data_IF_348049548192
#
_entry.id   IF_348049548192
#
_cell.length_a   1.000
_cell.length_b   1.000
_cell.length_c   1.000
_cell.angle_alpha   90.00
_cell.angle_beta   90.00
_cell.angle_gamma   90.00
#
_symmetry.space_group_name_H-M   'P 1'
#
loop_
_entity.id
_entity.type
_entity.pdbx_description
1 polymer ?
#
# COMPACT_ATOMS: atom_id res chain seq x y z
N UNK A 1 -10.90 -13.82 -15.81
CA UNK A 1 -11.13 -12.30 -16.00
C UNK A 1 -9.87 -11.89 -15.11
N UNK A 2 -8.88 -12.51 -15.01
CA UNK A 2 -7.67 -11.93 -14.06
C UNK A 2 -6.69 -11.97 -15.08
N UNK A 3 -6.80 -11.94 -16.77
CA UNK A 3 -5.71 -12.30 -17.35
C UNK A 3 -5.00 -11.37 -18.00
N UNK A 4 -5.61 -9.77 -17.92
CA UNK A 4 -5.71 -8.69 -18.64
C UNK A 4 -4.90 -7.50 -18.04
N UNK A 5 -4.71 -7.18 -16.66
CA UNK A 5 -4.05 -6.02 -15.98
C UNK A 5 -2.70 -6.28 -16.05
N UNK A 6 -1.87 -7.55 -15.77
CA UNK A 6 -0.38 -7.31 -15.40
C UNK A 6 0.60 -7.13 -16.64
N UNK A 7 -0.09 -7.34 -17.89
CA UNK A 7 0.56 -7.40 -19.23
C UNK A 7 0.32 -5.90 -19.99
N UNK A 8 0.83 -4.93 -19.84
CA UNK A 8 1.66 -3.60 -19.97
C UNK A 8 2.60 -2.97 -18.27
N UNK A 9 3.22 -3.31 -18.12
CA UNK A 9 4.27 -2.56 -17.61
C UNK A 9 5.62 -1.87 -18.09
N UNK A 10 6.06 -2.43 -19.00
CA UNK A 10 6.82 -1.97 -20.60
C UNK A 10 6.02 -1.54 -21.66
N UNK A 11 5.44 -0.38 -22.11
CA UNK A 11 5.19 0.25 -23.26
C UNK A 11 5.10 1.99 -23.02
N UNK A 12 6.36 2.60 -23.16
CA UNK A 12 6.40 3.89 -23.93
C UNK A 12 5.66 5.00 -22.91
N UNK A 13 6.60 6.23 -22.80
CA UNK A 13 6.46 7.43 -22.34
C UNK A 13 5.45 8.47 -22.84
N UNK A 14 4.30 8.21 -23.28
CA UNK A 14 3.30 8.59 -24.34
C UNK A 14 2.00 8.70 -23.66
N UNK A 15 1.74 8.20 -22.69
CA UNK A 15 0.40 8.57 -22.49
C UNK A 15 -0.15 9.85 -21.29
N UNK A 16 -0.76 10.48 -22.08
CA UNK A 16 -1.11 11.67 -21.53
C UNK A 16 -1.67 12.01 -19.57
N UNK A 17 -1.25 12.39 -19.02
CA UNK A 17 -1.67 12.99 -17.47
C UNK A 17 -3.03 12.90 -17.32
N UNK A 18 -3.92 12.95 -18.22
CA UNK A 18 -5.19 12.11 -18.56
C UNK A 18 -5.75 10.55 -18.30
N UNK A 19 -4.71 9.72 -19.24
CA UNK A 19 -4.50 8.41 -19.17
C UNK A 19 -4.31 8.02 -17.57
N UNK A 20 -3.59 8.30 -17.10
CA UNK A 20 -3.11 8.04 -16.03
C UNK A 20 -3.66 8.25 -14.97
N UNK A 21 -4.66 9.28 -15.01
CA UNK A 21 -5.68 9.84 -14.03
C UNK A 21 -6.78 8.74 -14.01
N UNK A 22 -7.26 8.31 -15.40
CA UNK A 22 -8.58 7.46 -15.81
C UNK A 22 -7.88 6.22 -15.06
N UNK A 23 -6.44 5.28 -15.93
CA UNK A 23 -6.66 4.64 -14.76
C UNK A 23 -6.64 4.56 -13.38
N UNK A 24 -6.03 5.57 -12.73
CA UNK A 24 -5.90 5.69 -11.56
C UNK A 24 -7.79 5.50 -11.25
N UNK A 25 -8.44 5.79 -11.60
CA UNK A 25 -9.97 5.90 -11.41
C UNK A 25 -10.33 4.76 -11.13
N UNK A 26 -9.69 3.73 -12.14
CA UNK A 26 -10.24 2.46 -12.49
C UNK A 26 -9.46 1.59 -11.50
N UNK A 27 -8.76 2.07 -11.01
CA UNK A 27 -7.72 1.26 -9.71
C UNK A 27 -8.31 1.67 -8.81
N UNK A 28 -8.68 2.84 -8.54
CA UNK A 28 -9.24 2.70 -7.20
C UNK A 28 -10.81 2.64 -6.78
N UNK A 29 -11.81 2.35 -8.14
CA UNK A 29 -12.66 1.57 -7.75
C UNK A 29 -12.33 0.41 -7.97
N UNK A 30 -11.43 -0.50 -7.77
CA UNK A 30 -11.08 -1.76 -7.51
C UNK A 30 -10.69 -2.16 -6.48
N UNK A 31 -9.91 -0.77 -5.84
CA UNK A 31 -9.00 -1.32 -4.70
C UNK A 31 -9.07 -0.12 -3.77
N UNK A 32 -9.95 1.28 -3.62
CA UNK A 32 -10.44 1.68 -2.93
C UNK A 32 -12.13 2.01 -2.94
N UNK A 33 -13.02 1.38 -2.22
CA UNK A 33 -14.51 1.82 -1.94
C UNK A 33 -14.45 2.30 -0.55
N UNK A 34 -14.41 3.96 -0.68
CA UNK A 34 -14.51 4.23 0.87
C UNK A 34 -16.06 3.95 1.96
N UNK A 35 -16.76 3.38 0.85
CA UNK A 35 -17.53 3.17 1.76
C UNK A 35 -18.95 1.10 1.99
N UNK A 36 -17.95 1.03 1.26
CA UNK A 36 -18.22 -0.97 0.86
C UNK A 36 -16.54 -1.75 1.20
N UNK A 37 -16.34 -2.40 1.65
CA UNK A 37 -15.17 -3.35 1.88
C UNK A 37 -16.27 -4.79 0.52
N UNK A 38 -15.16 -5.24 -0.27
CA UNK A 38 -15.45 -6.42 -0.71
C UNK A 38 -15.57 -7.65 -0.54
N UNK A 39 -16.35 -8.37 -0.58
CA UNK A 39 -16.60 -10.03 -0.14
C UNK A 39 -14.82 -10.77 -0.32
N UNK A 40 -14.77 -10.76 -1.43
CA UNK A 40 -13.08 -10.93 -1.56
C UNK A 40 -11.36 -10.68 -0.81
N UNK A 41 -12.01 -9.02 -0.08
CA UNK A 41 -10.51 -8.52 0.28
C UNK A 41 -9.67 -9.43 1.35
N UNK A 42 -10.37 -10.14 2.05
CA UNK A 42 -9.12 -11.09 3.04
C UNK A 42 -8.20 -11.61 2.19
N UNK A 43 -9.50 -12.54 0.72
CA UNK A 43 -8.23 -13.17 -0.17
C UNK A 43 -7.23 -12.30 -1.10
N UNK A 44 -7.71 -11.72 -1.30
CA UNK A 44 -6.83 -10.51 -1.92
C UNK A 44 -5.88 -9.86 -1.38
N UNK A 45 -5.98 -9.54 -0.21
CA UNK A 45 -4.95 -9.24 0.91
C UNK A 45 -4.14 -10.47 1.34
N UNK A 46 -4.36 -11.39 1.21
CA UNK A 46 -3.64 -12.63 1.54
C UNK A 46 -2.74 -13.22 0.34
N UNK A 47 -3.52 -13.18 -0.74
CA UNK A 47 -2.48 -13.00 -1.66
C UNK A 47 -1.44 -12.18 -2.32
N UNK A 48 -1.28 -11.05 -2.24
CA UNK A 48 -0.75 -10.47 -2.32
C UNK A 48 -0.06 -9.44 -0.83
N UNK A 49 -0.13 -10.04 0.45
CA UNK A 49 0.55 -9.76 1.61
C UNK A 49 1.28 -10.93 2.04
N UNK A 50 1.37 -12.16 1.49
CA UNK A 50 1.84 -13.17 1.78
C UNK A 50 2.91 -13.48 1.35
N UNK A 51 3.74 -13.95 1.70
CA UNK A 51 5.52 -14.16 0.98
C UNK A 51 5.09 -16.04 -0.02
N UNK A 52 5.61 -15.92 -1.39
CA UNK A 52 5.35 -16.78 -1.99
C UNK A 52 5.79 -17.81 -1.46
N UNK A 53 7.03 -18.00 -1.22
CA UNK A 53 7.26 -19.41 -0.03
C UNK A 53 6.60 -19.98 0.71
N UNK A 54 5.73 -19.50 1.73
CA UNK A 54 4.38 -19.90 2.19
C UNK A 54 3.30 -19.83 1.37
N UNK A 55 3.00 -19.78 0.24
CA UNK A 55 1.99 -20.14 -0.43
C UNK A 55 2.37 -21.62 -1.37
N UNK A 56 3.70 -21.51 -1.72
CA UNK A 56 4.42 -22.72 -1.94
C UNK A 56 4.09 -24.11 -1.03
N UNK A 57 4.37 -23.51 0.30
CA UNK A 57 4.15 -24.77 1.53
C UNK A 57 2.69 -25.41 1.40
N UNK A 58 2.10 -23.55 1.85
CA UNK A 58 0.61 -24.11 1.96
C UNK A 58 -0.29 -25.11 0.79
N UNK A 59 0.21 -24.92 -0.66
CA UNK A 59 -0.40 -25.42 -1.58
C UNK A 59 0.11 -26.84 -1.54
N UNK A 60 1.72 -27.10 -1.01
CA UNK A 60 1.96 -28.42 -1.18
C UNK A 60 1.05 -29.68 0.09
N UNK A 61 0.79 -28.68 1.42
CA UNK A 61 0.82 -29.07 2.57
C UNK A 61 -0.90 -29.47 2.37
N UNK A 62 -1.55 -28.67 1.04
CA UNK A 62 -3.29 -29.32 0.68
C UNK A 62 -2.96 -29.96 -0.64
N UNK A 63 -2.18 -30.11 -1.21
CA UNK A 63 -2.50 -31.47 -2.39
C UNK A 63 -1.45 -32.49 -2.59
N UNK A 64 -0.53 -33.04 -1.29
CA UNK A 64 0.00 -33.44 -1.24
C UNK A 64 -0.88 -34.92 -0.11
N UNK A 65 -1.63 -34.45 0.15
CA UNK A 65 -2.45 -36.07 0.90
C UNK A 65 -4.34 -35.67 1.40
N UNK A 66 -4.88 -36.36 1.78
CA UNK A 66 -5.84 -36.33 1.88
C UNK A 66 -6.10 -35.62 3.41
N UNK A 67 -7.01 -35.22 3.98
CA UNK A 67 -7.21 -34.15 5.07
C UNK A 67 -7.28 -35.27 5.82
N UNK A 68 -7.24 -35.58 7.25
CA UNK A 68 -7.41 -36.60 8.25
C UNK A 68 -8.49 -35.67 9.22
N UNK A 69 -9.22 -36.55 9.84
CA UNK A 69 -10.11 -36.23 11.15
C UNK A 69 -9.10 -34.89 11.75
N UNK A 70 -7.89 -35.40 12.48
CA UNK A 70 -7.67 -34.14 13.25
C UNK A 70 -6.84 -32.92 12.64
N UNK A 71 -6.75 -33.06 11.29
CA UNK A 71 -6.05 -32.22 10.51
C UNK A 71 -7.85 -31.16 10.21
N UNK A 72 -8.54 -31.80 9.99
CA UNK A 72 -9.66 -30.60 10.11
C UNK A 72 -10.16 -30.13 11.46
N UNK A 73 -9.67 -30.32 12.36
CA UNK A 73 -9.49 -29.74 13.89
C UNK A 73 -8.85 -28.74 13.73
N UNK A 74 -8.03 -28.67 13.17
CA UNK A 74 -7.00 -27.13 12.90
C UNK A 74 -7.52 -26.70 11.69
N UNK A 75 -7.91 -27.53 10.47
CA UNK A 75 -8.41 -26.27 9.52
C UNK A 75 -9.51 -25.81 9.41
N UNK A 76 -10.21 -26.28 10.03
CA UNK A 76 -11.53 -25.43 10.86
C UNK A 76 -11.64 -24.56 11.00
N UNK A 77 -10.84 -24.01 12.33
CA UNK A 77 -10.80 -22.61 12.69
C UNK A 77 -10.39 -21.70 12.09
N UNK A 78 -9.17 -21.85 10.93
CA UNK A 78 -8.75 -20.87 10.28
C UNK A 78 -9.73 -20.85 9.32
N UNK A 79 -10.38 -21.51 8.42
CA UNK A 79 -11.65 -21.35 7.52
C UNK A 79 -12.46 -20.46 8.17
N UNK A 80 -12.91 -20.78 9.23
CA UNK A 80 -13.89 -20.03 10.09
C UNK A 80 -13.52 -18.66 10.19
N UNK A 81 -12.53 -18.47 11.14
CA UNK A 81 -11.68 -17.24 10.87
C UNK A 81 -11.92 -16.19 9.91
N UNK A 82 -11.46 -17.07 8.62
CA UNK A 82 -11.17 -16.66 7.66
C UNK A 82 -12.79 -16.12 6.95
N UNK A 83 -13.74 -16.72 7.18
CA UNK A 83 -15.15 -17.19 6.67
C UNK A 83 -15.61 -15.65 7.30
N UNK A 84 -15.67 -15.37 8.39
CA UNK A 84 -16.18 -14.64 9.52
C UNK A 84 -15.70 -13.03 9.19
N UNK A 85 -14.31 -13.27 9.17
CA UNK A 85 -13.97 -11.79 8.63
C UNK A 85 -14.31 -11.64 7.23
N UNK A 86 -14.09 -12.18 6.21
CA UNK A 86 -14.65 -11.78 5.29
C UNK A 86 -16.35 -11.07 4.91
N UNK A 87 -16.97 -11.92 5.63
CA UNK A 87 -18.27 -12.11 5.88
C UNK A 87 -18.48 -10.43 6.49
N UNK A 88 -17.69 -9.76 7.18
CA UNK A 88 -17.95 -8.60 7.61
C UNK A 88 -17.43 -6.96 7.02
N UNK A 89 -17.89 -6.64 5.99
CA UNK A 89 -17.63 -6.05 4.85
C UNK A 89 -17.54 -4.64 4.85
N UNK A 90 -18.37 -4.18 6.63
CA UNK A 90 -17.87 -2.97 6.92
C UNK A 90 -16.35 -2.64 7.56
N UNK A 91 -16.07 -3.51 7.58
CA UNK A 91 -14.40 -3.57 7.99
C UNK A 91 -13.14 -4.23 7.30
N UNK A 92 -12.98 -4.48 5.91
CA UNK A 92 -12.41 -5.57 5.15
C UNK A 92 -11.60 -3.49 4.53
N UNK A 93 -10.64 -3.77 5.45
CA UNK A 93 -9.48 -2.43 4.82
C UNK A 93 -8.27 -2.62 5.70
N UNK A 94 -8.46 -3.84 6.56
CA UNK A 94 -7.06 -4.23 7.11
C UNK A 94 -6.65 -5.71 7.23
N UNK A 95 -5.76 -5.66 6.73
CA UNK A 95 -5.37 -7.03 6.83
C UNK A 95 -4.83 -8.12 7.87
N UNK A 96 -4.79 -6.83 8.84
CA UNK A 96 -4.91 -7.66 10.58
C UNK A 96 -5.49 -8.66 10.53
N UNK A 97 -6.99 -8.70 10.36
CA UNK A 97 -7.96 -9.55 11.14
C UNK A 97 -7.94 -10.48 10.65
N UNK A 98 -7.38 -10.87 9.43
CA UNK A 98 -7.15 -12.70 8.73
C UNK A 98 -5.93 -13.22 9.47
N UNK A 99 -4.84 -12.65 10.13
CA UNK A 99 -4.03 -12.87 11.26
C UNK A 99 -3.97 -13.91 11.89
N UNK A 100 -4.76 -14.02 12.90
CA UNK A 100 -5.35 -15.56 13.27
C UNK A 100 -6.07 -16.60 12.80
N UNK A 101 -5.70 -16.76 11.06
CA UNK A 101 -6.40 -17.59 10.64
C UNK A 101 -4.76 -18.60 10.33
N UNK A 102 -3.32 -17.44 10.50
CA UNK A 102 -2.16 -18.07 10.25
C UNK A 102 -1.34 -19.06 10.82
N UNK A 103 -1.80 -18.84 12.39
CA UNK A 103 -1.04 -20.25 13.57
C UNK A 103 -1.55 -21.35 12.98
N UNK A 104 -2.67 -21.92 12.36
CA UNK A 104 -3.51 -22.90 12.49
C UNK A 104 -3.15 -23.22 10.56
N UNK A 105 -3.05 -22.77 9.79
CA UNK A 105 -2.35 -22.80 8.44
C UNK A 105 -0.76 -23.12 8.48
N UNK A 106 -0.07 -22.62 9.51
CA UNK A 106 1.64 -22.72 9.87
C UNK A 106 1.56 -24.48 10.50
N UNK A 107 0.81 -24.82 11.52
CA UNK A 107 0.87 -25.86 12.22
C UNK A 107 0.26 -26.63 11.17
N UNK A 108 -0.83 -26.79 10.49
CA UNK A 108 -1.36 -27.71 8.91
C UNK A 108 -0.13 -27.58 7.80
N UNK A 109 0.84 -26.95 7.91
CA UNK A 109 2.20 -26.84 6.56
C UNK A 109 3.25 -28.02 7.86
N UNK A 110 3.26 -27.91 8.71
CA UNK A 110 3.97 -28.78 9.59
C UNK A 110 3.66 -30.41 9.22
N UNK A 111 2.81 -30.53 8.86
CA UNK A 111 2.73 -31.98 7.90
C UNK A 111 3.85 -32.79 6.93
N UNK A 112 4.47 -31.33 6.11
CA UNK A 112 5.81 -30.73 5.26
C UNK A 112 6.84 -31.87 6.20
N UNK A 113 7.24 -31.95 7.57
CA UNK A 113 7.71 -32.27 8.12
C UNK A 113 7.79 -33.58 8.88
N UNK A 114 6.69 -34.63 9.13
CA UNK A 114 6.43 -35.31 10.27
C UNK A 114 5.58 -36.55 9.45
N UNK A 115 4.84 -36.93 8.49
CA UNK A 115 4.41 -37.57 8.31
C UNK A 115 4.26 -39.03 7.40
N UNK A 116 3.77 -39.69 7.09
CA UNK A 116 4.27 -40.52 5.90
C UNK A 116 4.52 -40.00 4.53
N UNK A 117 4.29 -38.83 4.47
CA UNK A 117 4.57 -37.19 3.08
C UNK A 117 5.93 -37.17 4.08
N UNK A 118 6.51 -37.50 4.74
CA UNK A 118 8.15 -37.33 5.36
C UNK A 118 8.97 -38.29 4.63
N UNK A 119 8.59 -39.72 3.45
CA UNK A 119 9.29 -39.96 2.39
C UNK A 119 9.17 -38.78 1.21
N UNK A 120 9.03 -37.57 1.77
CA UNK A 120 9.03 -36.46 0.94
C UNK A 120 10.77 -36.99 -0.53
N UNK A 121 10.04 -37.56 -1.93
CA UNK A 121 10.72 -37.46 -2.39
C UNK A 121 11.48 -36.58 -2.77
N UNK A 122 13.03 -36.39 -2.99
CA UNK A 122 14.20 -35.61 -3.21
C UNK A 122 14.12 -33.84 -3.72
N UNK A 123 13.17 -34.42 -4.49
CA UNK A 123 12.42 -32.95 -5.45
C UNK A 123 11.74 -32.02 -4.04
N UNK A 124 10.90 -32.80 -3.61
CA UNK A 124 10.21 -32.13 -2.69
C UNK A 124 10.72 -31.53 -1.66
N UNK A 125 11.58 -32.48 -1.11
CA UNK A 125 12.46 -31.48 0.36
C UNK A 125 13.29 -30.63 -0.53
N UNK A 126 13.94 -30.10 -1.85
CA UNK A 126 14.26 -28.87 -2.28
C UNK A 126 13.71 -27.98 -2.17
N UNK A 127 12.25 -28.16 -2.67
CA UNK A 127 10.95 -27.64 -3.12
C UNK A 127 10.70 -27.13 -1.48
N UNK A 128 10.81 -27.48 -0.70
CA UNK A 128 10.47 -27.21 0.66
C UNK A 128 11.82 -26.24 1.30
N UNK A 129 13.02 -26.33 1.35
CA UNK A 129 13.48 -25.64 1.92
C UNK A 129 13.83 -24.57 1.15
N UNK A 130 13.90 -24.62 -0.38
CA UNK A 130 13.60 -23.44 -1.21
C UNK A 130 12.49 -22.27 -0.61
N UNK A 131 11.05 -22.74 -0.40
CA UNK A 131 10.22 -21.91 -0.23
C UNK A 131 10.62 -21.61 1.39
N UNK A 132 11.05 -21.73 2.09
CA UNK A 132 11.65 -21.37 3.55
C UNK A 132 12.91 -20.55 3.38
N UNK A 133 13.73 -21.07 2.33
CA UNK A 133 14.68 -19.77 1.86
C UNK A 133 14.10 -18.78 1.85
N UNK A 134 13.02 -18.53 0.55
CA UNK A 134 12.72 -17.88 0.10
C UNK A 134 11.73 -16.49 1.26
N UNK A 135 11.21 -17.20 2.05
CA UNK A 135 10.64 -16.61 3.41
C UNK A 135 11.44 -15.94 3.88
N UNK A 136 13.03 -16.55 4.46
CA UNK A 136 13.59 -16.08 5.04
C UNK A 136 14.28 -14.39 4.57
N UNK A 137 14.70 -14.95 3.11
CA UNK A 137 15.27 -13.68 2.32
C UNK A 137 14.10 -12.34 1.93
N UNK A 138 12.68 -12.95 1.69
CA UNK A 138 11.92 -11.64 1.35
C UNK A 138 11.70 -11.14 3.44
N UNK A 139 11.95 -11.97 4.56
CA UNK A 139 11.57 -11.24 5.59
C UNK A 139 12.79 -9.87 5.95
N UNK A 140 14.33 -10.80 5.21
CA UNK A 140 15.33 -10.04 5.14
C UNK A 140 15.19 -8.71 4.34
N UNK A 141 15.07 -9.10 3.34
CA UNK A 141 14.69 -7.55 2.28
C UNK A 141 13.98 -6.65 2.18
N UNK A 142 12.58 -6.84 3.10
CA UNK A 142 12.00 -5.73 3.60
C UNK A 142 12.38 -5.18 4.70
N UNK A 143 13.51 -5.72 5.67
CA UNK A 143 13.39 -5.13 6.93
C UNK A 143 14.10 -3.92 6.80
N UNK A 144 13.83 -2.64 7.56
CA UNK A 144 12.67 -3.02 8.67
C UNK A 144 11.04 -2.64 8.38
N UNK A 145 10.55 -2.69 7.03
CA UNK A 145 9.53 -1.88 6.70
C UNK A 145 8.55 -2.89 6.78
N UNK A 146 8.63 -4.04 7.35
CA UNK A 146 7.44 -5.06 7.21
C UNK A 146 6.46 -4.81 6.90
N UNK A 147 5.64 -3.84 7.44
CA UNK A 147 4.46 -3.10 7.33
C UNK A 147 3.75 -3.32 5.79
N UNK A 148 5.36 -2.17 5.51
CA UNK A 148 4.77 -2.14 3.46
C UNK A 148 4.73 -3.30 2.94
N UNK A 149 5.39 -4.57 3.56
CA UNK A 149 5.77 -5.53 2.84
C UNK A 149 4.74 -6.31 1.67
N UNK A 150 4.66 -6.39 0.37
CA UNK A 150 4.05 -6.94 -0.70
C UNK A 150 4.85 -7.96 -1.24
N UNK A 151 4.23 -9.21 -1.53
CA UNK A 151 5.05 -10.20 -2.27
C UNK A 151 5.64 -9.89 -3.85
N UNK A 152 6.72 -10.36 -4.04
CA UNK A 152 7.14 -10.17 -5.10
C UNK A 152 6.42 -10.09 -6.39
N UNK A 153 5.18 -10.76 -6.94
CA UNK A 153 4.11 -10.96 -7.78
C UNK A 153 3.10 -9.52 -7.69
N UNK A 154 3.27 -8.94 -6.63
CA UNK A 154 2.49 -7.80 -6.86
C UNK A 154 3.27 -6.42 -6.54
N UNK A 155 4.54 -6.34 -7.13
CA UNK A 155 5.29 -5.75 -7.08
C UNK A 155 6.25 -5.34 -6.33
N UNK A 156 6.20 -5.93 -4.72
CA UNK A 156 6.98 -5.75 -4.01
C UNK A 156 6.43 -4.36 -3.41
N UNK A 157 7.12 -3.76 -1.97
CA UNK A 157 6.73 -2.60 -1.41
C UNK A 157 6.50 -1.64 -2.13
N UNK A 158 7.50 -1.15 -2.66
CA UNK A 158 6.76 -0.15 -3.81
C UNK A 158 6.06 0.03 -4.58
N UNK A 159 4.99 -1.07 -4.90
CA UNK A 159 4.06 -1.58 -5.71
C UNK A 159 2.75 -1.46 -5.10
N UNK A 160 3.51 -1.95 -3.66
CA UNK A 160 1.99 -2.29 -2.65
C UNK A 160 1.06 -1.40 -2.88
N UNK A 161 0.90 0.01 -2.31
CA UNK A 161 -0.13 0.93 -2.75
C UNK A 161 -0.98 0.71 -3.86
N UNK A 162 -0.88 0.28 -4.82
CA UNK A 162 -1.18 -0.30 -6.10
C UNK A 162 -2.62 -1.31 -6.16
N UNK A 163 -2.23 -2.30 -4.90
CA UNK A 163 -2.95 -2.87 -4.19
C UNK A 163 -3.67 -2.79 -3.20
N UNK A 164 -3.25 -2.08 -1.71
CA UNK A 164 -3.79 -1.95 -0.76
C UNK A 164 -3.45 -0.99 -0.03
N UNK A 165 -4.38 -0.18 0.71
CA UNK A 165 -3.79 1.35 1.86
C UNK A 165 -4.04 1.46 2.77
N UNK A 166 -4.34 2.22 3.28
CA UNK A 166 -4.49 2.38 5.02
C UNK A 166 -3.65 1.83 5.35
N UNK A 167 -3.41 1.04 6.91
CA UNK A 167 -3.14 0.29 7.64
C UNK A 167 -2.57 -0.59 7.32
N UNK A 168 -2.85 -1.19 6.13
CA UNK A 168 -1.95 -2.40 5.18
C UNK A 168 -0.38 -2.17 4.56
N UNK A 169 0.14 -0.41 4.76
CA UNK A 169 1.27 0.39 4.41
C UNK A 169 1.97 0.69 5.42
N UNK A 170 0.72 2.31 6.37
CA UNK A 170 1.25 2.40 7.47
C UNK A 170 0.47 2.87 8.52
N UNK A 171 0.74 3.56 9.69
CA UNK A 171 0.12 3.80 10.63
C UNK A 171 1.01 4.81 11.42
N UNK A 172 1.74 5.73 11.01
CA UNK A 172 2.58 7.19 10.40
C UNK A 172 3.83 6.43 11.64
N UNK A 173 4.40 4.98 11.78
CA UNK A 173 5.70 4.78 11.94
C UNK A 173 6.91 5.57 11.00
N UNK A 174 6.46 5.53 9.56
CA UNK A 174 7.65 6.35 8.64
C UNK A 174 7.49 7.47 8.87
N UNK A 175 7.28 8.00 10.05
CA UNK A 175 7.26 9.67 10.39
C UNK A 175 8.92 10.02 10.89
N UNK A 176 8.90 8.32 11.26
CA UNK A 176 10.46 8.47 11.70
C UNK A 176 11.63 8.91 10.98
N UNK A 177 11.90 7.67 9.93
CA UNK A 177 12.32 8.25 8.37
C UNK A 177 12.00 8.87 7.59
N UNK A 178 11.02 9.60 7.77
CA UNK A 178 10.68 11.23 7.11
C UNK A 178 11.52 12.51 7.64
N UNK A 179 11.51 12.44 9.20
CA UNK A 179 12.99 12.75 10.11
C UNK A 179 13.96 12.75 9.58
N UNK A 180 14.20 11.54 9.34
CA UNK A 180 16.10 10.97 9.33
C UNK A 180 16.23 11.61 7.80
N UNK A 181 14.92 11.88 6.94
CA UNK A 181 15.33 12.55 5.27
C UNK A 181 15.90 13.86 5.84
N UNK A 182 14.45 14.58 6.66
CA UNK A 182 14.32 16.11 6.70
C UNK A 182 15.77 16.55 6.81
N UNK A 183 16.25 15.47 7.99
CA UNK A 183 17.35 16.28 8.70
C UNK A 183 18.69 16.87 8.05
N UNK A 184 18.79 15.48 6.96
CA UNK A 184 19.81 15.68 5.91
C UNK A 184 19.21 16.71 4.45
N UNK A 185 18.19 17.32 4.52
CA UNK A 185 17.88 17.30 3.09
C UNK A 185 16.80 18.69 3.30
N UNK A 186 16.39 18.93 4.23
CA UNK A 186 15.30 20.02 4.22
C UNK A 186 15.64 21.42 4.17
N UNK A 187 16.91 21.48 4.61
CA UNK A 187 17.49 22.77 4.71
C UNK A 187 16.93 23.97 5.18
N UNK A 188 16.18 24.07 6.01
CA UNK A 188 15.00 25.00 6.50
C UNK A 188 13.68 25.39 5.85
N UNK A 189 14.04 24.94 4.84
CA UNK A 189 12.73 25.21 3.77
C UNK A 189 11.13 24.56 4.13
N UNK A 190 10.29 25.25 4.32
CA UNK A 190 8.91 24.94 4.42
C UNK A 190 8.35 24.07 4.26
N UNK A 191 8.12 22.76 4.98
CA UNK A 191 7.36 21.36 4.37
C UNK A 191 6.46 21.63 4.41
N UNK A 192 5.28 20.92 3.24
CA UNK A 192 3.91 20.57 3.09
C UNK A 192 4.03 18.96 3.37
N UNK A 193 3.50 18.64 4.46
CA UNK A 193 2.99 17.32 5.27
C UNK A 193 1.91 16.72 5.11
N UNK A 194 1.47 15.75 4.16
CA UNK A 194 -0.32 15.11 4.84
C UNK A 194 0.29 13.19 4.86
N UNK A 195 0.25 13.12 6.05
CA UNK A 195 0.57 11.75 5.87
C UNK A 195 -0.47 10.61 6.92
N UNK A 196 -0.67 9.53 6.79
CA UNK A 196 -1.68 8.80 7.89
C UNK A 196 -1.15 8.01 8.96
N UNK A 197 -2.05 8.23 10.03
CA UNK A 197 -2.02 7.47 11.23
C UNK A 197 -1.95 8.58 12.09
N UNK A 198 -3.18 9.66 11.54
CA UNK A 198 -3.73 10.66 12.85
C UNK A 198 -3.36 10.40 14.71
N UNK A 199 -2.84 9.39 15.22
CA UNK A 199 -2.33 8.87 16.11
C UNK A 199 -1.25 9.41 16.48
N UNK A 200 -0.20 9.44 15.84
CA UNK A 200 1.21 9.89 16.05
C UNK A 200 1.14 11.23 15.36
N UNK A 201 1.60 12.02 16.44
CA UNK A 201 1.85 13.59 15.91
C UNK A 201 3.16 13.94 15.31
N UNK A 202 3.63 14.97 13.48
CA UNK A 202 4.11 15.15 13.35
C UNK A 202 5.44 15.90 14.56
N UNK A 203 5.01 16.55 15.10
CA UNK A 203 5.72 17.17 16.11
C UNK A 203 6.60 16.69 17.01
N UNK A 204 6.30 15.00 17.82
CA UNK A 204 7.37 14.50 18.49
C UNK A 204 8.71 13.62 17.38
N UNK A 205 8.48 14.08 16.39
CA UNK A 205 9.61 13.78 15.75
C UNK A 205 10.10 16.12 15.13
N UNK A 206 10.06 17.08 15.99
CA UNK A 206 10.35 18.25 15.30
C UNK A 206 9.96 18.25 13.95
N UNK A 207 9.10 17.92 13.57
CA UNK A 207 8.73 18.08 11.74
C UNK A 207 7.41 18.97 12.28
N UNK A 208 8.13 20.42 11.81
CA UNK A 208 7.26 21.48 11.64
C UNK A 208 6.55 21.66 10.12
N UNK A 209 5.57 21.42 9.97
CA UNK A 209 4.55 21.57 8.59
C UNK A 209 3.60 22.05 8.33
N UNK A 210 3.39 22.84 7.11
CA UNK A 210 1.87 22.53 6.93
C UNK A 210 1.09 21.82 5.92
N UNK A 211 -0.47 21.86 5.66
CA UNK A 211 -0.83 20.91 4.68
C UNK A 211 -0.50 21.37 3.03
N UNK A 212 -0.13 20.27 2.39
CA UNK A 212 -0.20 20.62 1.26
C UNK A 212 -1.20 21.26 0.21
N UNK A 213 -0.98 22.14 -0.67
CA UNK A 213 -1.89 22.83 -2.22
C UNK A 213 -3.04 21.86 -2.22
N UNK A 214 -4.39 22.18 -1.75
CA UNK A 214 -5.22 21.40 -1.94
C UNK A 214 -5.91 21.56 -3.46
N UNK A 215 -6.17 20.43 -4.48
CA UNK A 215 -7.05 20.27 -5.35
C UNK A 215 -7.91 19.37 -5.98
N UNK A 216 -9.44 20.19 -6.49
CA UNK A 216 -10.55 18.59 -6.70
C UNK A 216 -10.57 18.91 -7.98
N UNK A 217 -10.37 17.78 -8.31
CA UNK A 217 -10.62 17.44 -10.08
C UNK A 217 -11.64 16.87 -10.05
N UNK A 218 -12.65 17.44 -10.84
CA UNK A 218 -14.36 16.61 -11.21
C UNK A 218 -14.28 16.69 -12.78
N UNK A 219 -14.20 15.28 -13.38
CA UNK A 219 -14.36 15.27 -14.99
C UNK A 219 -15.53 16.29 -15.26
N UNK A 220 -15.22 17.04 -16.77
CA UNK A 220 -16.44 17.83 -17.05
C UNK A 220 -16.64 19.16 -16.20
N UNK A 221 -15.79 19.48 -15.27
CA UNK A 221 -15.81 20.55 -14.42
C UNK A 221 -14.09 21.01 -14.14
N UNK A 222 -13.97 22.91 -14.14
CA UNK A 222 -12.59 23.46 -13.82
C UNK A 222 -12.45 22.70 -12.72
N UNK A 223 -11.13 22.63 -12.53
CA UNK A 223 -10.15 22.40 -11.03
C UNK A 223 -10.47 23.62 -9.81
N UNK A 224 -10.98 22.87 -8.72
CA UNK A 224 -11.34 23.88 -7.73
C UNK A 224 -10.25 23.35 -6.56
N UNK A 225 -9.45 25.01 -6.34
CA UNK A 225 -8.41 24.55 -5.04
C UNK A 225 -7.03 25.50 -5.90
N UNK A 226 -6.32 25.46 -5.12
CA UNK A 226 -4.87 26.30 -5.18
C UNK A 226 -4.67 25.40 -6.09
N UNK A 227 -4.11 24.15 -6.32
CA UNK A 227 -3.17 23.81 -7.33
C UNK A 227 -1.98 23.22 -6.77
N UNK A 228 -0.81 23.09 -7.74
CA UNK A 228 0.87 22.25 -7.32
C UNK A 228 0.89 24.03 -7.09
N UNK A 229 1.90 23.96 -6.16
CA UNK A 229 3.06 25.26 -5.88
C UNK A 229 4.08 24.63 -6.00
N UNK A 230 5.31 25.49 -6.26
CA UNK A 230 6.66 25.09 -6.09
C UNK A 230 6.99 24.83 -4.20
N UNK A 231 7.69 23.77 -3.87
CA UNK A 231 8.39 23.73 -2.80
C UNK A 231 8.25 22.41 -2.81
N UNK A 232 8.92 21.70 -1.04
CA UNK A 232 8.77 20.64 -0.76
C UNK A 232 8.07 19.90 -0.14
N UNK A 233 7.65 18.46 -0.28
CA UNK A 233 6.10 18.16 0.24
C UNK A 233 6.44 16.47 0.31
N UNK A 234 6.05 16.08 1.47
CA UNK A 234 5.68 14.83 1.71
C UNK A 234 4.17 14.42 1.51
N UNK A 235 4.09 13.46 0.92
CA UNK A 235 2.55 12.85 1.26
C UNK A 235 2.67 11.39 1.06
N UNK A 236 1.85 10.75 1.96
CA UNK A 236 1.41 9.44 2.31
C UNK A 236 0.79 8.81 0.99
N UNK A 237 0.97 8.04 0.39
CA UNK A 237 0.36 7.01 -0.64
C UNK A 237 -1.02 6.94 -0.57
N UNK A 238 -1.56 6.43 1.16
CA UNK A 238 -2.72 7.03 1.36
C UNK A 238 -3.60 8.27 0.30
N UNK A 239 -3.24 9.35 0.94
CA UNK A 239 -3.83 10.60 0.04
C UNK A 239 -3.34 10.87 -1.51
N UNK A 240 -2.69 9.96 -2.03
CA UNK A 240 -1.71 9.82 -3.57
C UNK A 240 -2.93 8.73 -3.88
N UNK A 241 -3.34 8.12 -3.17
CA UNK A 241 -4.56 7.22 -3.64
C UNK A 241 -5.92 7.28 -3.63
N UNK A 242 -5.98 9.03 -2.88
CA UNK A 242 -7.27 9.08 -2.87
C UNK A 242 -7.97 8.88 -1.84
N UNK A 243 -7.50 8.59 -0.40
CA UNK A 243 -8.30 8.05 1.05
C UNK A 243 -8.98 9.76 1.31
N UNK A 244 -9.92 9.77 1.30
CA UNK A 244 -10.85 10.80 2.10
C UNK A 244 -11.50 10.00 3.13
N UNK A 245 -12.67 10.23 4.30
CA UNK A 245 -13.25 10.31 5.18
C UNK A 245 -12.18 10.14 6.74
N UNK A 246 -10.70 10.70 6.84
CA UNK A 246 -10.00 10.75 7.85
C UNK A 246 -9.41 12.15 8.07
N UNK A 247 -9.21 12.33 8.81
CA UNK A 247 -8.84 13.15 10.02
C UNK A 247 -7.40 13.55 10.33
N UNK A 248 -6.42 15.13 9.36
CA UNK A 248 -4.98 14.82 9.61
C UNK A 248 -4.76 16.14 9.94
N UNK A 249 -3.73 16.41 11.16
CA UNK A 249 -3.14 17.08 11.62
C UNK A 249 -2.44 18.56 10.88
N UNK A 250 -3.01 19.11 10.93
CA UNK A 250 -2.83 20.51 10.12
C UNK A 250 -1.95 21.31 10.03
N UNK A 251 -1.10 21.37 11.38
CA UNK A 251 0.47 21.59 11.74
C UNK A 251 0.56 22.88 12.39
N UNK A 252 -1.01 23.50 12.89
CA UNK A 252 -1.16 24.74 13.98
C UNK A 252 -1.83 24.10 14.75
N UNK A 253 -1.65 22.70 15.65
CA UNK A 253 -2.13 22.26 16.37
C UNK A 253 -3.66 21.82 16.30
N UNK A 254 -4.20 21.84 14.99
CA UNK A 254 -5.48 21.73 15.17
C UNK A 254 -5.78 20.06 13.77
N UNK A 255 -6.84 20.04 13.36
CA UNK A 255 -7.05 18.85 12.40
C UNK A 255 -7.71 18.89 11.45
N UNK A 256 -7.98 18.87 10.15
CA UNK A 256 -8.41 19.15 9.03
C UNK A 256 -9.14 17.65 8.41
N UNK A 257 -10.76 17.64 8.80
CA UNK A 257 -11.41 16.28 8.20
C UNK A 257 -11.34 16.35 6.54
N UNK A 258 -10.64 15.52 5.86
CA UNK A 258 -10.54 14.66 4.46
C UNK A 258 -11.30 14.12 3.38
N UNK A 259 -12.25 15.56 3.25
CA UNK A 259 -13.31 15.18 2.72
C UNK A 259 -13.46 14.64 0.96
N UNK A 260 -12.36 15.29 0.25
CA UNK A 260 -12.42 14.65 -1.10
C UNK A 260 -11.02 14.22 -1.18
N UNK A 261 -10.37 13.69 -2.58
CA UNK A 261 -8.91 13.34 -2.72
C UNK A 261 -8.14 14.45 -3.45
N UNK A 262 -7.78 15.57 -2.40
CA UNK A 262 -6.99 16.98 -2.85
C UNK A 262 -5.86 16.29 -3.05
N UNK A 263 -4.96 15.40 -3.37
CA UNK A 263 -3.84 14.92 -3.09
C UNK A 263 -3.20 14.42 -4.31
N UNK A 264 -4.29 13.49 -5.09
CA UNK A 264 -3.88 12.36 -6.16
C UNK A 264 -2.63 13.35 -7.24
N UNK A 265 -3.19 14.76 -7.44
CA UNK A 265 -2.50 15.19 -8.47
C UNK A 265 -1.10 14.62 -8.01
N UNK A 266 -0.69 14.87 -7.36
CA UNK A 266 1.06 14.18 -6.88
C UNK A 266 1.68 13.35 -7.77
N UNK A 267 0.91 12.45 -7.70
CA UNK A 267 1.13 11.37 -8.15
C UNK A 267 0.85 10.74 -9.67
N UNK A 268 -0.33 11.64 -10.05
CA UNK A 268 -0.62 11.58 -11.04
C UNK A 268 0.64 12.78 -12.46
N UNK A 269 1.26 13.62 -11.75
CA UNK A 269 1.90 14.60 -12.89
C UNK A 269 3.51 14.54 -12.40
N UNK A 270 3.62 14.33 -10.80
CA UNK A 270 5.24 14.38 -10.43
C UNK A 270 5.83 12.90 -10.03
N UNK A 271 6.79 12.86 -10.09
CA UNK A 271 8.06 11.98 -10.24
C UNK A 271 8.63 12.60 -8.20
N UNK A 272 8.62 11.26 -7.40
CA UNK A 272 8.79 11.83 -5.98
C UNK A 272 10.48 11.79 -5.98
N UNK A 273 11.59 13.00 -5.15
CA UNK A 273 12.44 12.59 -5.20
C UNK A 273 13.58 11.55 -4.13
N UNK A 274 12.28 10.94 -3.30
CA UNK A 274 12.75 10.36 -2.20
C UNK A 274 11.25 9.56 -1.71
N UNK A 275 11.52 8.30 -1.32
CA UNK A 275 10.36 7.73 -0.31
C UNK A 275 10.89 7.27 1.56
N UNK A 276 9.93 7.52 1.97
CA UNK A 276 10.30 7.52 3.74
C UNK A 276 9.40 6.15 3.80
N UNK A 277 9.88 5.09 4.04
CA UNK A 277 9.65 3.63 4.60
C UNK A 277 8.10 2.68 3.14
N UNK A 278 8.63 3.52 2.13
CA UNK A 278 7.34 3.20 1.22
C UNK A 278 6.15 3.68 1.30
N UNK A 279 6.02 4.11 2.44
CA UNK A 279 4.70 4.97 2.53
C UNK A 279 4.29 6.28 2.22
N UNK A 280 5.44 7.42 1.99
CA UNK A 280 5.75 8.69 2.44
C UNK A 280 6.16 8.52 1.18
N UNK A 281 5.71 10.01 0.34
CA UNK A 281 6.59 10.00 -1.12
C UNK A 281 6.56 11.31 -0.83
N UNK A 282 8.21 11.62 -1.09
CA UNK A 282 8.62 13.18 -0.80
C UNK A 282 8.88 13.74 -2.19
N UNK A 283 8.68 15.01 -2.46
CA UNK A 283 8.60 16.18 -3.88
C UNK A 283 9.00 17.13 -3.42
N UNK A 284 10.58 17.43 -4.01
CA UNK A 284 10.65 18.79 -4.37
C UNK A 284 10.40 19.17 -5.71
N UNK A 285 9.52 20.43 -5.75
CA UNK A 285 8.42 20.94 -6.91
C UNK A 285 9.41 22.63 -7.55
N UNK A 286 9.95 22.56 -8.77
CA UNK A 286 10.42 23.36 -8.61
C UNK A 286 9.43 24.49 -10.01
N UNK A 287 9.58 25.46 -9.70
CA UNK A 287 8.50 26.61 -10.29
C UNK A 287 8.20 25.55 -11.71
N UNK A 288 9.10 26.05 -12.77
CA UNK A 288 9.15 25.36 -14.02
C UNK A 288 8.32 24.11 -14.25
N UNK A 289 8.33 22.67 -13.17
CA UNK A 289 7.55 21.66 -13.30
C UNK A 289 6.06 21.82 -12.77
N UNK A 290 5.56 22.89 -11.74
CA UNK A 290 5.03 23.48 -11.42
C UNK A 290 4.08 24.06 -12.26
N UNK A 291 4.76 24.83 -13.23
CA UNK A 291 3.84 25.75 -14.35
C UNK A 291 3.61 25.14 -15.58
N UNK A 292 4.12 24.17 -15.65
CA UNK A 292 3.79 23.05 -16.47
C UNK A 292 2.57 22.19 -16.10
N UNK A 293 2.90 21.74 -15.02
CA UNK A 293 1.50 20.79 -14.87
C UNK A 293 0.70 21.53 -15.08
N UNK A 294 0.33 23.01 -13.84
CA UNK A 294 -0.65 23.72 -14.07
C UNK A 294 -1.41 24.31 -15.17
N UNK A 295 -0.58 24.72 -16.56
CA UNK A 295 -1.43 24.55 -17.77
C UNK A 295 -1.79 23.58 -17.79
N UNK A 296 -1.19 22.52 -17.96
CA UNK A 296 -2.02 20.73 -18.13
C UNK A 296 -3.17 20.93 -17.72
N UNK A 297 -3.62 21.15 -16.19
CA UNK A 297 -4.50 21.30 -15.39
C UNK A 297 -5.83 22.44 -15.78
N UNK A 298 -5.53 23.47 -16.47
CA UNK A 298 -6.05 24.82 -16.87
C UNK A 298 -6.40 25.95 -15.71
N UNK A 299 -5.25 25.81 -15.29
CA UNK A 299 -4.69 26.67 -13.87
C UNK A 299 -4.04 27.69 -14.84
N UNK A 300 -3.83 28.88 -14.16
CA UNK A 300 -2.75 29.97 -14.36
C UNK A 300 -1.84 29.88 -13.83
N UNK A 301 -0.23 29.71 -14.72
CA UNK A 301 1.17 29.91 -13.81
C UNK A 301 1.19 30.72 -12.81
N UNK A 302 2.33 30.32 -12.06
CA UNK A 302 2.93 31.01 -10.90
C UNK A 302 4.25 32.25 -11.21
N UNK A 303 5.11 31.70 -12.72
CA UNK A 303 5.64 32.80 -12.86
C UNK A 303 4.84 33.07 -14.00
N UNK A 304 5.21 34.87 -14.23
CA UNK A 304 4.82 36.39 -14.44
C UNK A 304 6.07 35.81 -15.94
#
# INVERSE_FOLDING_TARGET
>A
MIRLVVRRMDLEQTSSGVDRLREFQLLRQLVHQPDHGWWHYYLYATVVKLPIGLWVLGALAVFRGRFRRDEWIVAAPAVAVFCLVSSQTGFNHHFRYVLPALPFAFVLIGRLAGGPVAVLQRRTRWIVAAAFGWMAAASLWIHPHHLSYFNELAGGPRNGHIHLVDSNIDWGQDLWLLQDWLDEHRDGRPLGLVYFGGFIHPAWFGIDHELPPRLVRREGRPPQGEGPKPGLYAVSVNFLRGRTQFSVPDGHGGEVYVRKPYWTYFLAHFEPVATAGHSIYIYDLSPEEVDGVRERLGLQPLSE
#
